data_IF_317779932063
#
_entry.id   IF_317779932063
#
_cell.length_a   1.000
_cell.length_b   1.000
_cell.length_c   1.000
_cell.angle_alpha   90.00
_cell.angle_beta   90.00
_cell.angle_gamma   90.00
#
_symmetry.space_group_name_H-M   'P 1'
#
loop_
_entity.id
_entity.type
_entity.pdbx_description
1 polymer ?
#
# COMPACT_ATOMS: atom_id res chain seq x y z
N UNK A 1 -8.95 35.58 -11.87
CA UNK A 1 -10.27 36.34 -11.73
C UNK A 1 -10.86 36.36 -12.73
N UNK A 2 -10.65 36.39 -13.93
CA UNK A 2 -11.84 36.44 -14.94
C UNK A 2 -12.24 34.78 -15.58
N UNK A 3 -11.58 33.62 -14.83
CA UNK A 3 -12.21 32.48 -15.24
C UNK A 3 -12.93 31.84 -14.57
N UNK A 4 -13.60 32.64 -13.42
CA UNK A 4 -14.63 32.15 -12.19
C UNK A 4 -16.01 32.74 -12.75
N UNK A 5 -16.31 33.31 -13.85
CA UNK A 5 -17.60 33.86 -13.84
C UNK A 5 -18.21 33.22 -15.05
N UNK A 6 -17.44 32.63 -15.88
CA UNK A 6 -18.00 31.28 -16.65
C UNK A 6 -18.66 30.32 -16.56
N UNK A 7 -17.90 29.71 -15.46
CA UNK A 7 -18.73 28.46 -14.20
C UNK A 7 -19.94 29.01 -13.60
N UNK A 8 -20.25 29.80 -13.41
CA UNK A 8 -21.31 30.18 -12.50
C UNK A 8 -22.61 30.62 -13.41
N UNK A 9 -22.51 31.12 -14.94
CA UNK A 9 -23.55 31.26 -15.91
C UNK A 9 -24.04 29.86 -16.00
N UNK A 10 -23.02 28.55 -16.55
CA UNK A 10 -23.43 27.41 -16.17
C UNK A 10 -24.12 26.94 -15.82
N UNK A 11 -23.97 27.17 -14.10
CA UNK A 11 -25.04 26.13 -12.81
C UNK A 11 -26.17 26.68 -13.02
N UNK A 12 -26.66 28.00 -13.52
CA UNK A 12 -27.57 28.32 -13.60
C UNK A 12 -28.91 28.09 -14.73
N UNK A 13 -28.15 27.42 -15.82
CA UNK A 13 -28.88 27.01 -16.79
C UNK A 13 -29.16 25.69 -17.13
N UNK A 14 -28.91 24.80 -16.63
CA UNK A 14 -29.35 23.57 -15.91
C UNK A 14 -30.36 23.45 -14.75
N UNK A 15 -31.72 24.24 -14.72
CA UNK A 15 -32.04 24.31 -13.46
C UNK A 15 -33.47 23.44 -13.92
N UNK A 16 -33.48 22.89 -15.19
CA UNK A 16 -34.98 22.66 -15.46
C UNK A 16 -34.23 20.93 -15.66
N UNK A 17 -35.56 19.54 -14.81
CA UNK A 17 -35.36 18.41 -15.55
C UNK A 17 -34.09 17.26 -15.41
N UNK A 18 -33.99 17.00 -13.97
CA UNK A 18 -34.08 15.37 -13.72
C UNK A 18 -33.86 15.00 -12.47
N UNK A 19 -34.52 14.34 -11.91
CA UNK A 19 -34.82 12.82 -10.83
C UNK A 19 -33.26 12.22 -10.42
N UNK A 20 -32.37 12.32 -11.89
CA UNK A 20 -31.15 11.59 -11.89
C UNK A 20 -29.99 11.92 -10.95
N UNK A 21 -30.24 13.49 -10.49
CA UNK A 21 -29.02 14.66 -9.88
C UNK A 21 -28.77 14.08 -8.56
N UNK A 22 -29.96 13.89 -7.41
CA UNK A 22 -30.03 13.61 -6.57
C UNK A 22 -29.26 12.49 -5.94
N UNK A 23 -28.61 12.11 -7.02
CA UNK A 23 -28.15 10.72 -6.11
C UNK A 23 -26.31 11.28 -5.99
N UNK A 24 -26.09 12.02 -6.92
CA UNK A 24 -24.74 12.63 -6.96
C UNK A 24 -24.34 13.87 -6.24
N UNK A 25 -25.39 14.01 -5.53
CA UNK A 25 -25.07 15.46 -4.12
C UNK A 25 -23.90 14.92 -3.25
N UNK A 26 -24.50 13.52 -2.35
CA UNK A 26 -23.77 13.25 -1.41
C UNK A 26 -22.07 13.06 -1.90
N UNK A 27 -21.87 12.70 -2.85
CA UNK A 27 -19.64 12.76 -3.14
C UNK A 27 -19.80 14.51 -3.79
N UNK A 28 -20.58 15.28 -4.56
CA UNK A 28 -19.84 16.57 -4.70
C UNK A 28 -20.16 17.69 -3.55
N UNK A 29 -21.08 17.39 -2.24
CA UNK A 29 -20.92 18.13 -1.14
C UNK A 29 -19.65 18.02 -0.13
N UNK A 30 -18.83 16.98 -0.23
CA UNK A 30 -17.87 16.82 0.70
C UNK A 30 -16.75 17.36 -0.21
N UNK A 31 -16.37 17.50 -1.48
CA UNK A 31 -15.68 17.93 -2.20
C UNK A 31 -15.65 19.28 -2.00
N UNK A 32 -16.92 20.10 -2.37
CA UNK A 32 -17.36 21.43 -1.93
C UNK A 32 -16.38 21.81 -0.45
N UNK A 33 -16.85 21.33 0.23
CA UNK A 33 -16.20 21.67 1.71
C UNK A 33 -14.75 21.39 1.65
N UNK A 34 -14.09 20.16 1.55
CA UNK A 34 -12.99 20.15 1.23
C UNK A 34 -12.10 21.23 0.78
N UNK A 35 -13.01 22.01 -0.42
CA UNK A 35 -11.93 22.91 -1.33
C UNK A 35 -12.60 24.15 -0.64
N UNK A 36 -13.76 24.47 0.19
CA UNK A 36 -13.55 25.84 0.96
C UNK A 36 -13.16 25.87 2.37
N UNK A 37 -12.88 24.75 2.90
CA UNK A 37 -11.76 24.93 3.94
C UNK A 37 -10.60 25.04 3.68
N UNK A 38 -9.79 24.75 2.83
CA UNK A 38 -8.39 25.05 1.91
C UNK A 38 -8.41 26.66 1.95
N UNK A 39 -9.50 27.07 0.89
CA UNK A 39 -9.42 28.20 -0.03
C UNK A 39 -9.25 29.40 1.45
N UNK A 40 -10.55 29.46 2.34
CA UNK A 40 -10.37 30.05 3.29
C UNK A 40 -9.62 30.16 4.85
N UNK A 41 -8.25 28.79 4.43
CA UNK A 41 -7.12 28.51 5.10
C UNK A 41 -5.67 29.86 4.50
N UNK A 42 -6.25 30.19 3.20
CA UNK A 42 -5.22 31.01 2.26
C UNK A 42 -5.46 32.79 2.26
N UNK A 43 -7.14 32.99 3.38
CA UNK A 43 -6.94 34.32 2.96
C UNK A 43 -6.69 35.24 3.92
N UNK A 44 -6.00 34.21 5.50
CA UNK A 44 -5.41 35.10 6.79
C UNK A 44 -4.05 34.91 6.85
N UNK A 45 -3.48 34.50 5.44
CA UNK A 45 -1.84 35.13 5.78
C UNK A 45 -1.23 36.37 5.04
N UNK A 46 -0.90 37.39 5.96
CA UNK A 46 0.33 38.61 5.06
C UNK A 46 1.09 37.87 4.03
N UNK A 47 0.73 38.74 2.62
CA UNK A 47 1.57 38.67 1.66
C UNK A 47 2.92 39.30 1.56
N UNK A 48 4.18 38.19 2.17
CA UNK A 48 5.16 38.16 1.14
C UNK A 48 6.31 37.06 1.22
N UNK A 49 6.15 36.94 0.24
CA UNK A 49 7.48 36.00 -0.48
C UNK A 49 6.52 34.61 -0.88
N UNK A 50 6.17 34.61 -2.17
CA UNK A 50 5.77 33.22 -2.57
C UNK A 50 6.72 33.01 -3.75
N UNK A 51 7.70 32.14 -2.24
CA UNK A 51 8.53 30.85 -3.37
C UNK A 51 7.39 29.74 -3.60
N UNK A 52 6.77 29.90 -5.27
CA UNK A 52 5.79 28.33 -6.03
C UNK A 52 5.92 27.05 -5.12
N UNK A 53 5.13 26.58 -4.24
CA UNK A 53 4.44 25.95 -3.30
C UNK A 53 3.71 25.37 -4.36
N UNK A 54 3.94 24.13 -5.85
CA UNK A 54 3.29 23.59 -5.73
C UNK A 54 2.63 22.49 -5.25
N UNK A 55 1.77 22.89 -4.54
CA UNK A 55 0.57 21.45 -3.99
C UNK A 55 0.71 20.31 -4.63
N UNK A 56 1.17 19.63 -4.67
CA UNK A 56 1.13 18.61 -5.76
C UNK A 56 -0.63 17.73 -4.98
N UNK A 57 -1.76 17.66 -5.13
CA UNK A 57 -2.81 17.08 -4.62
C UNK A 57 -2.56 15.53 -4.91
N UNK A 58 -1.82 14.72 -4.22
CA UNK A 58 -1.79 13.24 -4.54
C UNK A 58 -3.25 12.90 -4.31
N UNK A 59 -3.91 12.63 -5.85
CA UNK A 59 -4.93 11.64 -5.98
C UNK A 59 -4.75 10.19 -5.24
N UNK A 60 -5.21 9.59 -4.88
CA UNK A 60 -4.99 8.04 -4.69
C UNK A 60 -5.44 7.52 -5.71
N UNK A 61 -4.86 7.27 -6.51
CA UNK A 61 -5.26 6.85 -8.07
C UNK A 61 -5.85 5.54 -7.70
N UNK A 62 -6.91 5.21 -7.90
CA UNK A 62 -7.78 4.03 -8.16
C UNK A 62 -7.29 3.65 -9.33
N UNK A 63 -6.39 2.52 -9.16
CA UNK A 63 -5.89 2.16 -10.88
C UNK A 63 -6.90 1.20 -10.95
N UNK A 64 -7.13 1.24 -12.77
CA UNK A 64 -8.01 0.51 -13.38
C UNK A 64 -7.55 -1.11 -13.58
N UNK A 65 -8.65 -1.76 -13.93
CA UNK A 65 -7.82 -3.42 -14.62
C UNK A 65 -7.14 -3.35 -15.59
N UNK A 66 -7.34 -2.60 -16.30
CA UNK A 66 -5.43 -2.86 -18.01
C UNK A 66 -4.83 -1.84 -16.60
N UNK A 67 -4.86 -1.18 -16.24
CA UNK A 67 -3.47 -0.62 -15.76
C UNK A 67 -2.65 -2.00 -14.33
N UNK A 68 -3.71 -2.38 -13.67
CA UNK A 68 -2.45 -3.20 -12.98
C UNK A 68 -2.08 -4.45 -13.87
N UNK A 69 -3.21 -4.85 -15.26
CA UNK A 69 -2.54 -5.49 -15.86
C UNK A 69 -1.30 -5.85 -16.64
N UNK A 70 -1.24 -4.36 -17.15
CA UNK A 70 -0.02 -3.72 -17.47
C UNK A 70 1.36 -3.62 -16.39
N UNK A 71 1.18 -3.47 -15.19
CA UNK A 71 1.74 -3.55 -13.95
C UNK A 71 2.37 -4.67 -14.03
N UNK A 72 1.64 -5.78 -13.78
CA UNK A 72 1.67 -7.34 -14.13
C UNK A 72 2.68 -7.95 -15.17
N UNK A 73 2.47 -7.38 -16.01
CA UNK A 73 2.93 -7.89 -17.46
C UNK A 73 4.72 -7.31 -17.57
N UNK A 74 4.58 -5.71 -17.68
CA UNK A 74 5.79 -5.31 -17.06
C UNK A 74 6.97 -6.02 -16.16
N UNK A 75 6.17 -5.86 -14.84
CA UNK A 75 7.14 -7.07 -13.65
C UNK A 75 7.87 -8.21 -14.40
N UNK A 76 6.80 -8.95 -15.05
CA UNK A 76 7.44 -10.34 -15.43
C UNK A 76 8.45 -10.30 -16.62
N UNK A 77 8.58 -9.31 -17.70
CA UNK A 77 9.58 -8.80 -18.89
C UNK A 77 10.25 -8.33 -18.83
N UNK A 78 10.37 -7.71 -17.44
CA UNK A 78 11.74 -6.79 -17.23
C UNK A 78 12.18 -5.52 -18.18
N UNK A 79 11.06 -5.64 -19.25
CA UNK A 79 11.16 -4.36 -20.73
C UNK A 79 10.33 -5.15 -21.64
N UNK A 80 9.17 -4.41 -21.30
CA UNK A 80 8.15 -4.55 -22.77
C UNK A 80 7.67 -3.37 -23.44
N UNK A 81 7.47 -3.67 -24.40
CA UNK A 81 6.95 -2.32 -25.80
C UNK A 81 5.99 -2.24 -25.85
N UNK A 82 5.28 -0.94 -26.15
CA UNK A 82 4.17 -0.78 -26.32
C UNK A 82 3.01 -1.49 -27.24
N UNK A 83 4.09 -1.81 -28.57
CA UNK A 83 3.20 -2.92 -29.34
C UNK A 83 2.65 -4.28 -29.06
N UNK A 84 3.96 -4.94 -27.91
CA UNK A 84 3.32 -6.12 -27.24
C UNK A 84 2.27 -5.77 -25.97
N UNK A 85 2.61 -4.74 -25.14
CA UNK A 85 1.35 -4.26 -24.08
C UNK A 85 -0.39 -3.92 -25.05
N UNK A 86 0.11 -3.95 -26.20
CA UNK A 86 -1.10 -3.60 -26.82
C UNK A 86 -2.12 -5.12 -27.45
N UNK A 87 -1.12 -5.83 -28.45
CA UNK A 87 -1.68 -6.90 -28.57
C UNK A 87 -2.15 -7.50 -27.43
N UNK A 88 -1.41 -7.73 -26.00
CA UNK A 88 -1.77 -8.30 -25.14
C UNK A 88 -3.00 -8.10 -24.31
N UNK A 89 -3.73 -6.90 -24.21
CA UNK A 89 -4.64 -6.10 -23.91
C UNK A 89 -5.47 -5.92 -24.76
N UNK A 90 -5.55 -6.10 -25.89
CA UNK A 90 -6.23 -5.63 -27.25
C UNK A 90 -6.82 -4.31 -27.18
N UNK A 91 -5.82 -3.64 -27.23
CA UNK A 91 -6.40 -1.69 -27.07
C UNK A 91 -5.39 -1.42 -27.41
N UNK A 92 -5.69 0.06 -28.13
CA UNK A 92 -4.64 0.54 -29.23
C UNK A 92 -3.50 1.29 -28.10
N UNK A 93 -2.42 1.26 -29.08
CA UNK A 93 -0.87 1.35 -28.31
C UNK A 93 -0.99 2.86 -27.79
N UNK A 94 -1.94 3.89 -28.67
CA UNK A 94 -2.53 5.42 -27.97
C UNK A 94 -2.96 5.44 -26.50
N UNK A 95 -4.16 4.28 -26.45
CA UNK A 95 -4.38 3.83 -25.10
C UNK A 95 -2.87 4.11 -24.12
N UNK A 96 -2.22 2.39 -24.44
CA UNK A 96 -1.00 1.74 -23.78
C UNK A 96 -0.29 3.21 -23.26
N UNK A 97 0.29 4.50 -24.29
CA UNK A 97 1.26 5.24 -24.23
C UNK A 97 0.66 6.33 -23.05
N UNK A 98 -1.00 6.51 -23.18
CA UNK A 98 -1.40 7.47 -21.96
C UNK A 98 -1.20 6.89 -20.71
N UNK A 99 -2.01 5.28 -20.73
CA UNK A 99 -1.61 4.61 -19.04
C UNK A 99 -0.32 4.55 -18.49
N UNK A 100 0.44 4.32 -19.81
CA UNK A 100 2.07 4.26 -19.16
C UNK A 100 2.28 5.66 -18.72
N UNK A 101 2.00 6.54 -19.23
CA UNK A 101 2.45 7.91 -18.79
C UNK A 101 1.86 8.14 -17.83
N UNK A 102 0.63 7.75 -17.14
CA UNK A 102 -0.17 8.18 -15.70
C UNK A 102 0.79 7.48 -15.17
N UNK A 103 0.96 6.17 -14.97
CA UNK A 103 1.78 4.77 -14.07
C UNK A 103 3.06 5.70 -13.94
N UNK A 104 3.61 6.49 -15.25
CA UNK A 104 5.14 7.04 -14.74
C UNK A 104 5.23 7.87 -13.95
N UNK A 105 4.18 8.96 -14.04
CA UNK A 105 3.78 10.19 -13.18
C UNK A 105 3.22 9.71 -11.85
N UNK A 106 2.78 8.45 -11.56
CA UNK A 106 2.48 8.08 -10.43
C UNK A 106 3.88 7.23 -9.97
N UNK A 107 5.49 7.15 -10.32
CA UNK A 107 6.54 6.39 -9.85
C UNK A 107 6.18 4.76 -10.26
N UNK A 108 5.17 4.06 -10.87
CA UNK A 108 4.92 3.02 -10.87
C UNK A 108 5.68 2.13 -12.08
N UNK A 109 6.12 2.60 -12.92
CA UNK A 109 7.54 2.21 -14.31
C UNK A 109 7.65 3.67 -14.18
N UNK A 110 8.82 3.09 -15.46
CA UNK A 110 9.75 3.83 -15.76
C UNK A 110 9.57 3.56 -17.15
N UNK A 111 9.80 4.59 -18.11
CA UNK A 111 9.03 4.76 -20.04
C UNK A 111 10.42 4.75 -20.18
N UNK A 112 11.19 3.82 -21.25
CA UNK A 112 11.46 4.13 -22.29
C UNK A 112 11.45 4.42 -24.11
N UNK A 113 12.01 4.87 -24.59
CA UNK A 113 11.55 5.12 -26.19
C UNK A 113 11.12 3.40 -26.31
N UNK A 114 9.71 3.64 -27.06
CA UNK A 114 8.59 2.49 -27.43
C UNK A 114 8.24 1.22 -26.53
N UNK A 115 8.61 1.88 -25.09
CA UNK A 115 7.80 0.36 -23.82
C UNK A 115 8.38 1.66 -22.35
N UNK A 116 8.37 0.18 -21.31
CA UNK A 116 7.80 0.35 -20.06
C UNK A 116 8.97 -0.83 -19.46
N UNK A 117 9.50 -0.73 -18.38
CA UNK A 117 10.41 -1.15 -17.35
C UNK A 117 10.09 -1.17 -15.96
N UNK A 118 10.11 -2.33 -14.81
CA UNK A 118 9.84 -1.62 -13.39
C UNK A 118 10.64 -0.63 -13.10
N UNK A 119 10.79 -0.49 -11.85
CA UNK A 119 11.03 0.80 -10.84
C UNK A 119 11.31 -0.23 -9.90
N UNK A 120 12.60 -0.23 -9.05
CA UNK A 120 12.76 -0.85 -8.38
C UNK A 120 12.11 -1.67 -7.77
N UNK A 121 12.78 -3.00 -7.09
CA UNK A 121 11.84 -4.10 -6.53
C UNK A 121 11.00 -3.56 -5.61
N UNK A 122 12.01 -2.82 -4.22
CA UNK A 122 11.90 -2.20 -3.00
C UNK A 122 10.85 -1.04 -3.11
N UNK A 123 10.46 -0.43 -4.50
CA UNK A 123 9.18 0.32 -4.85
C UNK A 123 7.75 0.08 -4.14
N UNK A 124 7.41 0.42 -3.40
CA UNK A 124 5.95 -0.01 -2.57
C UNK A 124 4.96 0.40 -3.61
N UNK A 125 4.88 1.50 -4.33
CA UNK A 125 3.30 1.16 -5.39
C UNK A 125 3.64 0.33 -6.62
N UNK A 126 4.81 -0.07 -6.81
CA UNK A 126 4.63 -1.44 -7.96
C UNK A 126 4.45 -2.57 -6.98
N UNK A 127 5.30 -2.70 -6.06
CA UNK A 127 5.28 -4.18 -4.90
C UNK A 127 3.37 -4.19 -4.90
N UNK A 128 2.99 -2.87 -4.39
CA UNK A 128 1.14 -2.59 -4.05
C UNK A 128 0.60 -3.59 -5.56
N UNK A 129 0.72 -3.10 -6.63
CA UNK A 129 -0.09 -2.97 -7.48
C UNK A 129 0.27 -4.66 -8.27
N UNK A 130 1.63 -5.51 -8.35
CA UNK A 130 1.61 -6.81 -7.93
C UNK A 130 0.47 -7.50 -7.39
N UNK A 131 0.00 -8.83 -8.00
CA UNK A 131 -0.81 -9.45 -7.48
C UNK A 131 -1.79 -9.02 -6.45
N UNK A 132 -2.27 -7.44 -6.65
CA UNK A 132 -2.82 -6.86 -6.21
C UNK A 132 -4.36 -7.19 -5.24
N UNK A 133 -4.76 -7.97 -6.42
CA UNK A 133 -6.45 -8.71 -5.44
C UNK A 133 -5.87 -9.89 -5.07
N UNK A 134 -5.15 -10.75 -4.84
CA UNK A 134 -4.78 -11.77 -3.98
C UNK A 134 -4.19 -11.22 -2.41
N UNK A 135 -3.37 -9.98 -2.76
CA UNK A 135 -3.01 -9.17 -1.24
C UNK A 135 -4.04 -8.63 -0.76
N UNK A 136 -4.86 -7.63 -1.20
CA UNK A 136 -6.20 -7.13 -1.03
C UNK A 136 -7.51 -8.47 -0.32
N UNK A 137 -7.20 -9.89 -0.51
CA UNK A 137 -8.02 -10.91 0.08
C UNK A 137 -6.99 -11.45 1.21
N UNK A 138 -5.78 -11.20 1.49
CA UNK A 138 -5.23 -11.68 2.28
C UNK A 138 -5.70 -10.23 3.03
N UNK A 139 -5.54 -9.21 3.02
CA UNK A 139 -5.36 -8.18 3.47
C UNK A 139 -6.92 -7.85 4.31
N UNK A 140 -7.75 -8.62 3.72
CA UNK A 140 -8.90 -8.86 4.66
C UNK A 140 -9.45 -9.75 5.26
N UNK A 141 -8.54 -10.95 5.00
CA UNK A 141 -8.71 -12.09 5.87
C UNK A 141 -7.93 -11.50 6.91
N UNK A 142 -7.05 -10.76 7.38
CA UNK A 142 -5.91 -10.18 8.06
C UNK A 142 -6.49 -9.60 8.99
N UNK A 143 -7.53 -8.49 8.25
CA UNK A 143 -8.07 -7.64 9.14
C UNK A 143 -9.23 -7.99 9.98
N UNK A 144 -9.56 -9.18 9.75
CA UNK A 144 -10.96 -10.09 10.25
C UNK A 144 -10.27 -10.62 11.53
N UNK A 145 -8.72 -10.61 11.72
CA UNK A 145 -8.41 -10.93 13.22
C UNK A 145 -8.36 -9.70 14.01
N UNK A 146 -8.35 -8.71 13.76
CA UNK A 146 -8.45 -7.24 14.32
C UNK A 146 -9.90 -7.03 15.07
N UNK A 147 -10.20 -7.10 16.12
CA UNK A 147 -11.14 -6.51 16.60
C UNK A 147 -11.24 -5.10 17.22
N UNK A 148 -12.18 -4.18 17.05
CA UNK A 148 -12.18 -3.11 17.35
C UNK A 148 -11.65 -2.39 18.79
N UNK A 149 -11.14 -1.27 18.96
CA UNK A 149 -10.39 -0.64 19.80
C UNK A 149 -8.99 -1.74 19.95
N UNK A 150 -8.62 -2.69 19.23
CA UNK A 150 -7.58 -3.13 18.49
C UNK A 150 -6.17 -2.17 18.46
N UNK A 151 -4.97 -1.80 19.29
CA UNK A 151 -3.63 -1.76 19.07
C UNK A 151 -2.62 -2.57 18.41
N UNK A 152 -2.04 -2.74 17.25
CA UNK A 152 -1.46 -3.57 16.45
C UNK A 152 -0.35 -2.67 15.93
N UNK A 153 0.91 -3.91 15.78
CA UNK A 153 1.92 -3.33 15.28
C UNK A 153 1.80 -3.75 13.78
N UNK A 154 2.58 -3.29 12.79
CA UNK A 154 1.93 -3.70 11.45
C UNK A 154 3.56 -3.17 10.55
N UNK A 155 4.65 -4.33 10.28
CA UNK A 155 5.50 -3.86 9.50
C UNK A 155 5.35 -3.06 8.37
N UNK A 156 6.49 -3.08 7.45
CA UNK A 156 6.14 -2.26 5.81
C UNK A 156 6.01 -3.61 5.11
N UNK A 157 5.57 -3.08 4.13
CA UNK A 157 5.20 -4.15 2.81
C UNK A 157 3.48 -4.01 2.12
N UNK A 158 3.79 -4.28 0.83
CA UNK A 158 2.68 -3.87 -0.12
C UNK A 158 1.40 -4.50 0.88
N UNK A 159 1.19 -5.59 1.51
CA UNK A 159 -0.07 -6.42 1.79
C UNK A 159 -0.02 -5.59 3.11
N UNK A 160 0.60 -5.47 4.16
CA UNK A 160 0.87 -4.93 5.16
C UNK A 160 -0.19 -3.05 4.72
N UNK A 161 0.49 -2.42 3.59
CA UNK A 161 -0.43 -1.46 3.28
C UNK A 161 -1.90 -1.89 2.98
N UNK A 162 -2.36 -2.62 2.43
CA UNK A 162 -3.58 -2.88 2.17
C UNK A 162 -4.27 -3.29 3.23
N UNK A 163 -3.93 -4.23 4.21
CA UNK A 163 -4.29 -4.42 5.90
C UNK A 163 -4.58 -2.74 6.50
N UNK A 164 -3.61 -1.85 6.68
CA UNK A 164 -3.54 -0.78 6.98
C UNK A 164 -5.05 -0.13 6.53
N UNK A 165 -5.37 -0.54 5.41
CA UNK A 165 -6.80 0.13 4.94
C UNK A 165 -7.77 -0.42 5.06
N UNK A 166 -7.68 -1.90 5.20
CA UNK A 166 -8.87 -2.46 5.64
C UNK A 166 -9.46 -2.65 7.41
N UNK A 167 -8.38 -1.93 7.90
CA UNK A 167 -8.34 -1.73 9.17
C UNK A 167 -9.13 -0.32 9.45
N UNK A 168 -8.41 0.79 8.46
CA UNK A 168 -9.77 1.87 8.51
C UNK A 168 -10.78 1.59 7.68
N UNK A 169 -11.39 0.67 7.70
CA UNK A 169 -13.21 0.37 7.97
C UNK A 169 -13.67 0.18 9.74
N UNK A 170 -12.44 -0.05 10.40
CA UNK A 170 -13.20 -0.55 12.09
C UNK A 170 -12.97 0.52 12.55
N UNK A 171 -13.59 0.19 13.67
CA UNK A 171 -13.81 1.59 15.00
C UNK A 171 -12.67 1.58 15.73
N UNK A 172 -11.91 2.59 16.23
CA UNK A 172 -10.62 2.56 17.50
C UNK A 172 -9.31 1.88 17.20
N UNK A 173 -9.67 1.37 15.98
CA UNK A 173 -7.84 0.77 15.85
C UNK A 173 -6.51 2.14 15.92
N UNK A 174 -5.98 1.87 16.69
CA UNK A 174 -4.48 1.86 16.37
C UNK A 174 -3.28 1.05 16.03
N UNK A 175 -2.76 1.58 15.02
CA UNK A 175 -1.88 1.03 13.99
C UNK A 175 -0.55 1.84 14.21
N UNK A 176 0.49 0.72 15.01
CA UNK A 176 2.11 1.20 15.32
C UNK A 176 2.65 1.26 13.85
N UNK A 177 3.45 1.40 13.35
CA UNK A 177 4.29 1.13 12.40
C UNK A 177 5.12 1.82 11.51
N UNK A 178 6.32 1.03 11.91
CA UNK A 178 8.32 1.66 11.14
C UNK A 178 7.58 2.57 9.57
N UNK A 179 6.70 1.76 8.87
CA UNK A 179 6.21 2.41 7.48
C UNK A 179 5.73 3.67 7.35
N UNK A 180 6.85 4.80 6.55
CA UNK A 180 6.46 6.06 5.95
C UNK A 180 5.34 5.74 4.87
N UNK A 181 5.43 4.66 4.59
CA UNK A 181 4.77 4.34 3.27
C UNK A 181 3.52 3.94 3.65
N UNK A 182 3.09 3.66 5.00
CA UNK A 182 1.50 3.00 5.15
C UNK A 182 0.83 4.47 5.53
N UNK A 183 1.95 5.60 6.09
CA UNK A 183 0.88 6.25 7.17
C UNK A 183 1.29 7.14 6.13
N UNK A 184 1.34 7.46 5.24
CA UNK A 184 1.24 8.01 4.32
C UNK A 184 -0.13 7.47 3.28
N UNK A 185 -0.49 6.35 3.14
CA UNK A 185 -1.53 5.56 2.32
C UNK A 185 -2.70 5.85 2.81
N UNK A 186 -2.48 5.94 3.99
CA UNK A 186 -4.06 5.65 5.25
C UNK A 186 -4.55 6.83 5.75
N UNK A 187 -3.22 8.09 5.41
CA UNK A 187 -3.34 9.43 6.35
C UNK A 187 -4.45 9.81 5.91
N UNK A 188 -5.52 9.54 5.00
CA UNK A 188 -6.85 10.11 4.93
C UNK A 188 -8.41 9.45 5.85
N UNK A 189 -7.73 8.26 6.32
CA UNK A 189 -9.15 7.86 7.11
C UNK A 189 -8.48 8.04 8.46
N UNK A 190 -9.68 8.58 9.20
CA UNK A 190 -9.61 9.46 10.49
C UNK A 190 -10.20 8.66 11.50
N UNK A 191 -10.36 7.09 11.22
CA UNK A 191 -11.49 6.55 12.23
C UNK A 191 -9.92 5.20 12.95
N UNK A 192 -8.65 5.80 12.01
CA UNK A 192 -7.35 5.40 12.49
C UNK A 192 -6.27 6.13 12.68
N UNK A 193 -5.58 5.11 14.04
CA UNK A 193 -4.78 6.46 14.67
C UNK A 193 -3.59 5.38 14.58
N UNK A 194 -2.60 6.28 14.02
CA UNK A 194 -1.44 5.95 13.49
C UNK A 194 -0.21 6.22 14.25
N UNK A 195 0.61 5.79 14.74
CA UNK A 195 1.92 6.36 15.07
C UNK A 195 2.86 5.71 14.34
N UNK A 196 3.91 6.44 13.34
CA UNK A 196 4.97 6.53 12.77
C UNK A 196 6.17 6.30 13.67
N UNK A 197 6.25 4.96 14.07
CA UNK A 197 8.42 5.14 14.24
C UNK A 197 9.44 5.62 13.78
N UNK A 198 10.33 6.62 14.61
CA UNK A 198 11.17 7.20 13.88
C UNK A 198 12.24 6.42 14.04
N UNK A 199 12.90 6.77 12.96
CA UNK A 199 14.65 6.00 12.74
C UNK A 199 15.10 6.72 11.47
N UNK A 200 16.37 5.90 10.85
CA UNK A 200 16.73 5.79 9.56
C UNK A 200 15.58 5.34 8.20
N UNK A 201 15.49 6.38 7.49
CA UNK A 201 14.09 6.22 6.48
C UNK A 201 15.34 5.80 4.96
N UNK A 202 15.03 4.95 4.62
CA UNK A 202 15.17 4.14 3.31
C UNK A 202 14.07 4.43 2.53
N UNK A 203 14.66 5.06 1.44
CA UNK A 203 13.56 5.99 0.63
C UNK A 203 12.98 5.02 -0.39
N UNK A 204 13.89 3.89 -0.70
CA UNK A 204 12.75 3.28 -1.90
C UNK A 204 11.75 2.31 -1.25
N UNK A 205 11.86 2.10 -0.11
CA UNK A 205 10.57 1.25 0.72
C UNK A 205 9.80 2.27 1.35
N UNK A 206 10.07 3.16 1.31
CA UNK A 206 10.09 4.63 2.83
C UNK A 206 9.61 3.82 4.17
N UNK A 207 10.44 3.27 4.43
CA UNK A 207 10.47 2.59 6.06
C UNK A 207 11.33 3.21 6.85
N UNK A 208 11.36 2.88 8.37
CA UNK A 208 12.68 3.54 9.07
C UNK A 208 12.89 2.01 9.50
N UNK A 209 14.51 2.21 9.59
CA UNK A 209 15.12 1.23 10.47
C UNK A 209 16.06 1.39 10.84
N UNK A 210 16.88 0.60 11.63
CA UNK A 210 18.18 0.81 12.40
C UNK A 210 17.74 0.83 13.93
N UNK A 211 18.61 1.29 14.98
CA UNK A 211 19.13 1.00 16.49
C UNK A 211 17.52 2.62 16.91
N UNK A 212 17.48 3.25 16.61
CA UNK A 212 16.63 4.01 16.93
C UNK A 212 15.46 3.71 16.60
N UNK A 213 14.89 3.14 15.47
CA UNK A 213 13.23 1.95 15.29
C UNK A 213 13.49 1.41 16.80
N UNK A 214 14.55 0.53 16.45
CA UNK A 214 14.24 -0.69 17.66
C UNK A 214 14.01 -0.11 18.99
N UNK A 215 14.78 0.78 19.34
CA UNK A 215 14.57 1.44 20.70
C UNK A 215 12.78 1.99 20.62
N UNK A 216 12.22 3.06 19.67
CA UNK A 216 11.05 3.19 19.57
C UNK A 216 9.99 1.89 19.71
N UNK A 217 10.03 0.90 19.20
CA UNK A 217 9.41 -0.47 19.50
C UNK A 217 9.00 -0.95 20.99
N UNK A 218 10.21 -1.12 21.40
CA UNK A 218 10.21 -1.46 22.98
C UNK A 218 9.47 -0.66 24.02
N UNK A 219 8.73 0.46 23.51
CA UNK A 219 8.02 1.53 24.48
C UNK A 219 6.51 0.79 23.60
N UNK A 220 6.38 -0.21 22.97
CA UNK A 220 4.79 -0.79 22.71
C UNK A 220 5.07 -2.23 23.31
N UNK A 221 3.44 -2.39 23.58
CA UNK A 221 3.66 -4.04 23.95
C UNK A 221 1.85 -4.26 23.16
N UNK A 222 1.91 -4.72 22.22
CA UNK A 222 0.48 -5.51 21.73
C UNK A 222 -0.02 -6.97 21.70
N UNK A 223 -0.78 -7.17 21.24
CA UNK A 223 -1.93 -8.62 21.01
C UNK A 223 -1.05 -9.25 19.74
N UNK A 224 -1.26 -8.44 18.70
CA UNK A 224 -1.04 -8.64 17.16
C UNK A 224 0.35 -7.72 16.68
N UNK A 225 1.43 -8.69 15.89
CA UNK A 225 1.92 -8.14 14.97
C UNK A 225 1.92 -8.46 13.34
N UNK A 226 2.12 -7.78 12.44
CA UNK A 226 2.01 -8.06 10.99
C UNK A 226 3.37 -7.98 10.30
N UNK A 227 3.14 -9.25 9.38
CA UNK A 227 4.93 -8.60 9.18
C UNK A 227 4.85 -9.02 7.50
N UNK A 228 5.07 -8.92 6.93
CA UNK A 228 5.50 -9.25 5.41
C UNK A 228 6.62 -9.65 5.35
N UNK A 229 7.12 -10.64 4.42
CA UNK A 229 8.38 -11.71 4.08
C UNK A 229 8.32 -11.08 2.50
N UNK A 230 9.85 -11.36 1.92
CA UNK A 230 10.49 -10.97 0.94
C UNK A 230 10.86 -12.68 0.39
N UNK A 231 10.67 -13.20 1.25
CA UNK A 231 10.98 -14.89 0.78
C UNK A 231 10.60 -16.09 1.95
N UNK A 232 10.39 -17.48 1.80
CA UNK A 232 10.23 -18.66 2.62
C UNK A 232 11.37 -19.69 2.29
N UNK A 233 11.75 -20.40 2.31
CA UNK A 233 12.55 -22.12 1.87
C UNK A 233 11.93 -23.02 3.58
N UNK A 234 11.95 -23.75 3.48
CA UNK A 234 11.65 -25.31 4.18
C UNK A 234 13.28 -24.76 5.19
N UNK A 235 14.33 -24.72 4.28
CA UNK A 235 15.44 -24.96 5.18
C UNK A 235 15.86 -23.28 5.60
N UNK A 236 15.38 -22.60 5.22
CA UNK A 236 15.95 -20.69 5.74
C UNK A 236 14.79 -20.72 7.08
N UNK A 237 14.00 -20.85 6.44
CA UNK A 237 12.58 -19.92 7.62
C UNK A 237 12.24 -18.90 6.71
N UNK A 238 11.75 -17.98 7.43
CA UNK A 238 11.35 -16.64 6.25
C UNK A 238 12.51 -15.78 6.45
N UNK A 239 12.59 -14.93 5.50
CA UNK A 239 13.49 -14.43 4.69
C UNK A 239 12.80 -12.83 4.34
N UNK A 240 13.97 -11.40 4.66
CA UNK A 240 14.18 -10.50 3.91
C UNK A 240 15.07 -10.16 3.12
N UNK A 241 14.90 -9.47 2.22
CA UNK A 241 16.14 -8.91 1.11
C UNK A 241 16.81 -7.63 1.77
N UNK A 242 16.65 -7.38 3.05
CA UNK A 242 17.27 -6.53 3.69
C UNK A 242 17.67 -6.25 5.46
N UNK A 243 18.75 -6.76 5.93
CA UNK A 243 19.32 -6.63 6.96
C UNK A 243 18.30 -6.48 8.08
N UNK A 244 18.78 -4.80 8.16
CA UNK A 244 17.83 -3.90 9.04
C UNK A 244 16.26 -4.03 9.13
N UNK A 245 15.84 -4.20 8.04
CA UNK A 245 14.52 -4.28 8.17
C UNK A 245 13.83 -5.80 8.42
N UNK A 246 14.83 -6.63 8.54
CA UNK A 246 14.53 -8.19 9.29
C UNK A 246 15.08 -8.01 10.89
N UNK A 247 15.79 -6.92 11.26
CA UNK A 247 16.01 -6.85 12.65
C UNK A 247 14.84 -5.72 13.32
N UNK A 248 14.72 -4.67 12.35
CA UNK A 248 12.98 -4.66 13.00
C UNK A 248 12.01 -5.21 13.08
N UNK A 249 11.65 -5.99 11.76
CA UNK A 249 10.63 -7.06 12.26
C UNK A 249 11.04 -8.18 13.28
N UNK A 250 11.69 -8.33 13.46
CA UNK A 250 12.25 -8.93 14.94
C UNK A 250 12.31 -8.60 16.51
N UNK A 251 12.09 -7.54 16.29
CA UNK A 251 12.61 -6.35 17.23
C UNK A 251 11.06 -6.07 17.60
N UNK A 252 10.32 -5.66 16.50
CA UNK A 252 8.28 -5.35 16.56
C UNK A 252 7.86 -7.11 17.09
N UNK A 253 7.99 -8.60 16.34
CA UNK A 253 7.97 -9.71 16.62
C UNK A 253 8.03 -10.06 18.72
N UNK A 254 9.30 -9.05 19.11
CA UNK A 254 9.19 -9.46 20.36
C UNK A 254 8.21 -8.82 21.14
N UNK A 255 7.62 -7.70 21.00
CA UNK A 255 6.25 -6.24 21.33
C UNK A 255 4.91 -7.53 21.53
N UNK A 256 4.95 -8.20 20.93
CA UNK A 256 3.47 -9.08 20.39
C UNK A 256 3.55 -10.37 21.12
N UNK A 257 2.23 -10.77 21.21
CA UNK A 257 1.58 -11.85 21.59
C UNK A 257 1.43 -12.95 20.55
N UNK A 258 1.31 -12.40 19.35
CA UNK A 258 0.86 -13.26 18.24
C UNK A 258 1.60 -12.52 16.70
N UNK A 259 2.60 -13.49 16.33
CA UNK A 259 3.06 -12.95 14.96
C UNK A 259 2.59 -13.59 14.20
N UNK A 260 1.98 -12.65 13.03
CA UNK A 260 1.12 -12.82 12.01
C UNK A 260 1.79 -12.76 10.46
N UNK A 261 2.19 -13.65 10.00
CA UNK A 261 2.87 -13.39 8.77
C UNK A 261 1.60 -13.31 7.08
N UNK A 262 1.66 -12.14 6.79
CA UNK A 262 0.98 -12.00 5.76
C UNK A 262 1.77 -11.94 4.27
N UNK A 263 1.54 -12.87 3.33
CA UNK A 263 2.23 -12.77 1.99
C UNK A 263 1.55 -13.75 1.22
N UNK A 264 1.72 -13.27 0.06
CA UNK A 264 1.33 -14.13 -0.87
C UNK A 264 2.45 -15.38 -1.16
N UNK A 265 1.62 -16.35 -2.18
CA UNK A 265 2.13 -17.67 -2.13
C UNK A 265 3.51 -17.42 -3.11
N UNK A 266 4.01 -16.89 -4.04
CA UNK A 266 4.87 -16.00 -4.72
C UNK A 266 6.22 -15.42 -4.12
N UNK A 267 6.17 -15.88 -3.00
CA UNK A 267 7.09 -15.64 -1.64
C UNK A 267 7.59 -16.82 -0.98
N UNK A 268 6.80 -18.05 -1.24
CA UNK A 268 7.57 -19.32 -1.41
C UNK A 268 8.40 -20.16 -2.33
N UNK A 269 9.43 -20.55 -2.29
CA UNK A 269 10.79 -21.34 -2.30
C UNK A 269 11.28 -19.84 -2.95
N UNK A 270 11.43 -18.79 -2.31
CA UNK A 270 12.16 -17.55 -2.83
C UNK A 270 12.77 -17.23 -1.43
N UNK A 271 14.56 -16.98 -1.24
CA UNK A 271 15.44 -16.74 -0.03
C UNK A 271 15.77 -15.46 -0.28
N UNK A 272 15.42 -14.66 0.66
CA UNK A 272 16.09 -13.45 0.84
C UNK A 272 17.31 -13.35 1.20
N UNK A 273 18.54 -12.11 1.53
CA UNK A 273 19.85 -11.91 2.18
C UNK A 273 19.80 -12.37 3.73
N UNK A 274 19.07 -12.04 4.09
CA UNK A 274 18.36 -12.16 5.95
C UNK A 274 17.93 -12.66 6.21
N UNK A 275 18.19 -13.42 7.86
CA UNK A 275 17.23 -14.50 8.02
C UNK A 275 15.89 -13.83 9.19
N UNK A 276 14.81 -13.88 8.83
CA UNK A 276 13.40 -13.02 9.40
C UNK A 276 13.40 -13.67 10.88
N UNK A 277 12.55 -15.05 10.48
CA UNK A 277 12.28 -15.77 11.61
C UNK A 277 12.36 -17.32 11.27
N UNK A 278 12.38 -18.34 12.04
CA UNK A 278 11.95 -19.84 11.48
C UNK A 278 10.48 -20.11 11.81
N UNK A 279 9.95 -21.38 10.96
CA UNK A 279 8.65 -21.44 11.36
C UNK A 279 8.21 -21.34 12.65
N UNK A 280 8.86 -22.08 13.67
CA UNK A 280 8.37 -22.44 14.99
C UNK A 280 7.81 -21.01 15.97
N UNK A 281 8.38 -19.99 15.26
CA UNK A 281 8.44 -18.49 16.12
C UNK A 281 7.27 -17.61 15.16
N UNK A 282 6.70 -18.44 14.05
CA UNK A 282 5.71 -17.58 14.10
C UNK A 282 4.23 -18.63 14.29
N UNK A 283 3.01 -17.33 15.05
CA UNK A 283 2.02 -18.01 15.19
C UNK A 283 0.92 -18.41 13.90
N UNK A 284 0.62 -17.65 13.28
CA UNK A 284 -0.46 -17.28 11.75
C UNK A 284 0.32 -17.04 10.93
N UNK A 285 0.26 -17.60 9.82
CA UNK A 285 0.77 -17.07 8.23
C UNK A 285 -0.63 -17.14 7.29
N UNK A 286 -0.91 -16.18 6.62
CA UNK A 286 -2.01 -15.69 5.75
C UNK A 286 -1.78 -15.47 4.47
N UNK A 287 -1.70 -16.56 3.24
CA UNK A 287 -1.34 -16.53 2.26
C UNK A 287 -2.71 -17.14 1.09
N UNK A 288 -2.21 -17.06 -0.34
CA UNK A 288 -3.55 -17.38 -1.08
C UNK A 288 -2.94 -19.24 -1.57
N UNK A 289 -4.37 -19.96 -1.87
CA UNK A 289 -4.07 -21.03 -1.94
C UNK A 289 -3.51 -21.74 -3.00
N UNK A 290 -2.82 -21.06 -3.48
CA UNK A 290 -1.30 -21.27 -4.75
C UNK A 290 -0.10 -22.05 -3.76
N UNK A 291 0.13 -21.70 -2.59
CA UNK A 291 1.23 -22.52 -1.60
C UNK A 291 1.13 -24.11 -2.07
N UNK A 292 2.44 -24.16 -2.02
CA UNK A 292 2.20 -25.81 -2.63
C UNK A 292 2.05 -26.56 -1.19
N UNK A 293 1.38 -27.72 -1.08
CA UNK A 293 0.89 -28.85 -0.02
C UNK A 293 2.33 -28.72 0.44
N UNK A 294 3.48 -29.07 0.35
CA UNK A 294 4.79 -29.54 1.02
C UNK A 294 4.53 -28.37 2.07
N UNK A 295 5.00 -27.02 1.60
CA UNK A 295 5.52 -25.69 2.07
C UNK A 295 4.23 -25.86 3.30
N UNK A 296 3.06 -25.88 2.86
CA UNK A 296 1.83 -25.92 3.93
C UNK A 296 2.10 -26.96 5.11
N UNK A 297 2.37 -27.87 4.94
CA UNK A 297 2.26 -29.35 5.85
C UNK A 297 3.48 -29.19 6.34
N UNK A 298 4.68 -28.45 6.05
CA UNK A 298 5.74 -28.00 6.76
C UNK A 298 5.75 -27.12 7.83
N UNK A 299 4.70 -25.96 7.45
CA UNK A 299 4.41 -25.00 8.11
C UNK A 299 3.51 -25.21 8.97
N UNK A 300 2.26 -26.11 9.10
CA UNK A 300 1.65 -26.90 10.03
C UNK A 300 2.31 -27.93 11.07
N UNK A 301 3.25 -28.90 10.63
CA UNK A 301 4.19 -29.39 11.26
C UNK A 301 4.89 -28.98 12.48
N UNK A 302 5.55 -27.58 11.55
CA UNK A 302 5.97 -26.54 12.89
C UNK A 302 5.04 -25.75 13.72
N UNK A 303 3.78 -25.95 13.60
CA UNK A 303 2.70 -25.80 14.96
C UNK A 303 1.98 -24.23 14.66
N UNK A 304 2.73 -23.77 13.60
CA UNK A 304 2.07 -22.45 12.35
C UNK A 304 0.47 -22.72 12.00
N UNK A 305 -0.21 -21.81 12.18
CA UNK A 305 -1.74 -22.04 11.60
C UNK A 305 -1.33 -21.28 10.27
N UNK A 306 -1.80 -22.20 9.41
CA UNK A 306 -1.92 -21.57 8.07
C UNK A 306 -3.12 -21.28 7.37
N UNK A 307 -3.50 -20.00 7.24
CA UNK A 307 -5.17 -19.55 6.73
C UNK A 307 -4.92 -19.32 5.31
N UNK A 308 -5.65 -20.36 4.43
CA UNK A 308 -5.63 -19.67 2.60
C UNK A 308 -7.02 -19.56 2.04
N UNK A 309 -6.82 -18.24 1.17
CA UNK A 309 -7.74 -17.22 0.50
C UNK A 309 -8.17 -17.94 -0.62
#
# INVERSE_FOLDING_TARGET
MIFIIAFYEELQYNHFNNQLWLRRQNHIVELSHAIYVNLVKLSFYPLTNYHLIRIRIWKVTFLNDRQIAILNLVSEKKKINVASLSEKLSVSQVTIRQDLKMLEADGMLKRYHGGAMPVSNDDMLRRLSVNFETKSQIAKMAASLVKNGETVLIESGSTNALLAAELGKKSGITIVTNSAFISRFVRDLSNVKIILLGGEYQHESEVLVGPLTRLCVKEFHVDKVFIGVDGFSQSTGFTCTNLFRAEVAKSMAQQAQQIIIVTDSTKFNEVGVASQFKPHEVDIVITDSKISPEDQNFLESSNVNVITI
#
